data_IF_985044689227
#
_entry.id   IF_985044689227
#
_cell.length_a   1.000
_cell.length_b   1.000
_cell.length_c   1.000
_cell.angle_alpha   90.00
_cell.angle_beta   90.00
_cell.angle_gamma   90.00
#
_symmetry.space_group_name_H-M   'P 1'
#
loop_
_entity.id
_entity.type
_entity.pdbx_description
1 polymer ?
#
# COMPACT_ATOMS: atom_id res chain seq x y z
N UNK A 1 -29.74 7.07 50.13
CA UNK A 1 -28.96 9.22 50.00
C UNK A 1 -27.82 8.59 50.81
N UNK A 2 -27.16 8.37 50.57
CA UNK A 2 -25.92 8.54 49.53
C UNK A 2 -24.91 7.30 48.77
N UNK A 3 -25.26 6.98 47.76
CA UNK A 3 -24.42 5.94 47.25
C UNK A 3 -24.68 5.82 45.68
N UNK A 4 -25.15 7.07 45.33
CA UNK A 4 -24.72 6.93 43.61
C UNK A 4 -24.43 8.35 43.46
N UNK A 5 -23.56 8.76 42.47
CA UNK A 5 -22.54 9.44 42.37
C UNK A 5 -20.96 9.44 42.36
N UNK A 6 -20.15 9.62 41.57
CA UNK A 6 -18.62 9.39 41.88
C UNK A 6 -17.78 7.80 41.23
N UNK A 7 -18.76 7.61 40.49
CA UNK A 7 -17.11 6.65 39.34
C UNK A 7 -17.95 6.32 37.84
N UNK A 8 -18.72 7.76 37.30
CA UNK A 8 -18.97 7.54 36.24
C UNK A 8 -17.80 8.55 34.96
N UNK A 9 -16.72 8.61 35.17
CA UNK A 9 -15.69 9.60 34.49
C UNK A 9 -14.68 9.09 34.33
N UNK A 10 -13.91 8.32 32.22
CA UNK A 10 -12.71 8.24 31.94
C UNK A 10 -12.41 6.99 31.99
N UNK A 11 -13.29 6.51 31.56
CA UNK A 11 -12.57 5.28 30.27
C UNK A 11 -12.79 5.62 28.88
N UNK A 12 -12.60 6.89 28.83
CA UNK A 12 -11.74 7.12 27.65
C UNK A 12 -10.39 6.34 27.39
N UNK A 13 -10.51 5.17 26.55
CA UNK A 13 -9.23 4.55 25.93
C UNK A 13 -8.56 5.99 25.53
N UNK A 14 -7.18 5.60 26.05
CA UNK A 14 -6.54 7.05 25.14
C UNK A 14 -5.81 5.42 24.53
N UNK A 15 -6.52 6.03 23.40
CA UNK A 15 -5.63 5.24 22.22
C UNK A 15 -4.11 5.67 22.11
N UNK A 16 -3.07 5.40 22.44
CA UNK A 16 -2.01 6.03 22.41
C UNK A 16 -1.64 6.05 21.13
N UNK A 17 -1.98 7.16 20.33
CA UNK A 17 -1.43 7.19 18.96
C UNK A 17 0.18 7.27 18.73
N UNK A 18 1.05 6.10 18.44
CA UNK A 18 1.90 6.31 17.71
C UNK A 18 2.20 6.78 16.67
N UNK A 19 1.93 8.74 16.62
CA UNK A 19 2.23 9.38 15.74
C UNK A 19 3.76 8.68 15.38
N UNK A 20 4.16 8.39 14.51
CA UNK A 20 5.16 8.62 13.79
C UNK A 20 5.30 9.87 13.43
N UNK A 21 6.62 10.24 13.50
CA UNK A 21 6.85 12.03 13.72
C UNK A 21 6.84 11.90 11.88
N UNK A 22 5.90 12.74 11.08
CA UNK A 22 6.09 13.16 10.21
C UNK A 22 6.97 13.73 9.63
N UNK A 23 7.95 13.62 8.56
CA UNK A 23 9.49 14.01 8.64
C UNK A 23 9.43 15.75 8.30
N UNK A 24 9.65 16.70 8.75
CA UNK A 24 9.81 17.86 8.59
C UNK A 24 9.23 18.76 7.43
N UNK A 25 10.25 18.00 6.33
CA UNK A 25 10.10 18.24 5.13
C UNK A 25 8.58 18.66 4.50
N UNK A 26 7.92 17.42 4.95
CA UNK A 26 5.92 17.03 4.93
C UNK A 26 5.11 18.23 5.72
N UNK A 27 5.87 18.90 6.76
CA UNK A 27 5.18 19.90 7.37
C UNK A 27 5.41 21.59 6.70
N UNK A 28 5.40 21.91 4.96
CA UNK A 28 6.22 22.86 4.52
C UNK A 28 5.48 22.47 3.17
N UNK A 29 5.52 21.07 2.58
CA UNK A 29 5.46 20.76 1.37
C UNK A 29 3.95 21.69 1.12
N UNK A 30 2.91 21.70 1.83
CA UNK A 30 1.58 22.45 1.31
C UNK A 30 1.71 23.33 2.54
N UNK A 31 1.24 24.70 2.39
CA UNK A 31 1.51 25.80 3.49
C UNK A 31 -0.29 25.71 4.26
N UNK A 32 -0.97 24.98 3.59
CA UNK A 32 -2.08 24.65 4.02
C UNK A 32 -2.43 23.42 5.17
N UNK A 33 -1.28 22.56 5.38
CA UNK A 33 -1.35 21.62 5.71
C UNK A 33 -0.13 21.38 6.96
N UNK A 34 -0.66 21.04 8.36
CA UNK A 34 0.03 20.68 8.82
C UNK A 34 0.11 19.71 10.00
N UNK A 35 0.72 18.74 10.98
CA UNK A 35 0.20 17.84 12.11
C UNK A 35 0.07 18.71 13.28
N UNK A 36 0.36 19.80 13.19
CA UNK A 36 -0.44 21.19 14.50
C UNK A 36 -1.28 21.37 14.42
N UNK A 37 -2.31 21.25 13.13
CA UNK A 37 -3.67 22.12 12.26
C UNK A 37 -4.59 20.81 12.28
N UNK A 38 -3.94 19.54 13.04
CA UNK A 38 -4.77 18.17 12.80
C UNK A 38 -4.99 17.73 11.63
N UNK A 39 -4.37 18.24 10.36
CA UNK A 39 -5.05 17.56 8.44
C UNK A 39 -3.90 17.30 8.18
N UNK A 40 -3.21 16.68 8.94
CA UNK A 40 -2.21 16.23 7.75
C UNK A 40 -2.17 14.68 8.65
N UNK A 41 -2.18 13.64 7.62
CA UNK A 41 -2.40 11.90 8.40
C UNK A 41 -1.69 11.34 7.03
N UNK A 42 -1.10 10.30 8.44
CA UNK A 42 0.52 9.62 7.46
C UNK A 42 -0.38 7.98 7.38
N UNK A 43 -0.09 8.04 6.18
CA UNK A 43 -0.09 6.63 5.40
C UNK A 43 1.36 5.66 4.72
N UNK A 44 2.26 6.65 5.43
CA UNK A 44 3.44 5.78 5.28
C UNK A 44 3.74 4.19 5.76
N UNK A 45 2.78 3.93 6.09
CA UNK A 45 3.37 2.16 6.93
C UNK A 45 1.84 1.56 7.12
N UNK A 46 1.79 0.29 6.67
CA UNK A 46 0.76 -0.73 6.88
C UNK A 46 -0.38 -0.40 7.48
N UNK A 47 -1.53 0.06 7.30
CA UNK A 47 -2.70 -0.01 7.82
C UNK A 47 -3.55 -0.85 7.09
N UNK A 48 -4.33 -1.68 7.74
CA UNK A 48 -5.74 -2.62 7.40
C UNK A 48 -6.77 -2.17 7.03
N UNK A 49 -7.05 -1.12 7.64
CA UNK A 49 -8.46 -0.45 7.62
C UNK A 49 -8.45 0.51 7.25
N UNK A 50 -9.61 1.08 5.92
CA UNK A 50 -9.52 2.31 5.09
C UNK A 50 -10.63 3.45 6.44
N UNK A 51 -9.99 5.03 6.52
CA UNK A 51 -10.63 5.87 7.11
C UNK A 51 -11.23 6.57 6.10
N UNK A 52 -12.71 7.18 6.86
CA UNK A 52 -13.87 8.17 6.32
C UNK A 52 -13.56 9.63 7.01
N UNK A 53 -12.51 10.22 6.06
CA UNK A 53 -12.61 11.49 6.45
C UNK A 53 -13.38 12.58 5.85
N UNK A 54 -13.97 13.32 6.79
CA UNK A 54 -15.02 14.41 6.28
C UNK A 54 -14.80 15.61 5.98
N UNK A 55 -15.15 16.08 4.92
CA UNK A 55 -14.47 17.43 4.31
C UNK A 55 -15.34 18.61 4.86
N UNK A 56 -15.54 19.62 5.61
CA UNK A 56 -16.47 20.57 5.27
C UNK A 56 -16.19 21.57 4.82
N UNK A 57 -17.22 22.20 3.86
CA UNK A 57 -17.32 23.65 3.00
C UNK A 57 -16.06 24.29 3.23
N UNK A 58 -14.96 24.50 1.77
CA UNK A 58 -13.64 25.24 2.21
C UNK A 58 -12.56 24.80 2.90
N UNK A 59 -12.93 23.80 3.51
CA UNK A 59 -11.64 22.97 4.56
C UNK A 59 -10.89 22.06 3.53
N UNK A 60 -9.68 22.02 4.04
CA UNK A 60 -8.66 20.93 3.40
C UNK A 60 -7.47 19.94 4.06
N UNK A 61 -7.42 18.73 3.62
CA UNK A 61 -6.45 17.47 4.08
C UNK A 61 -5.32 17.16 3.73
N UNK A 62 -4.44 16.72 4.44
CA UNK A 62 -3.31 15.97 3.64
C UNK A 62 -3.05 14.86 4.04
N UNK A 63 -2.83 13.95 3.01
CA UNK A 63 -2.12 12.81 3.76
C UNK A 63 -0.64 12.83 2.91
N UNK A 64 0.53 11.96 3.55
CA UNK A 64 1.55 11.64 3.22
C UNK A 64 1.40 9.85 3.16
N UNK A 65 2.18 9.55 2.19
CA UNK A 65 1.45 8.05 1.68
C UNK A 65 1.20 7.40 0.72
N UNK A 66 1.28 6.21 0.17
CA UNK A 66 0.67 5.36 -0.64
C UNK A 66 -0.48 5.14 -0.21
N UNK A 67 -1.34 5.64 -1.47
CA UNK A 67 -3.09 5.71 -1.13
C UNK A 67 -3.68 4.83 -1.71
N UNK A 68 -4.69 4.50 -1.65
CA UNK A 68 -6.06 4.51 -2.08
C UNK A 68 -7.52 5.28 -1.71
N UNK A 69 -8.07 6.43 -3.14
CA UNK A 69 -8.96 7.14 -2.50
C UNK A 69 -10.10 6.71 -3.43
N UNK A 70 -11.50 7.17 -2.42
CA UNK A 70 -12.83 7.33 -3.30
C UNK A 70 -13.69 8.47 -2.14
N UNK A 71 -14.57 9.00 -2.39
CA UNK A 71 -15.36 9.84 -2.30
C UNK A 71 -17.34 9.81 -2.33
N UNK A 72 -18.38 10.13 -1.57
CA UNK A 72 -19.14 10.10 -2.01
C UNK A 72 -19.80 11.10 -3.48
N UNK A 73 -18.93 12.04 -2.76
CA UNK A 73 -18.66 13.42 -4.25
C UNK A 73 -17.66 13.42 -5.20
N UNK A 74 -17.51 13.99 -5.92
CA UNK A 74 -16.10 14.58 -6.88
C UNK A 74 -15.53 15.45 -5.74
N UNK A 75 -14.13 15.33 -5.76
CA UNK A 75 -12.98 15.64 -5.08
C UNK A 75 -11.73 16.13 -5.84
N UNK A 76 -10.87 16.95 -5.63
CA UNK A 76 -9.48 17.32 -6.13
C UNK A 76 -8.46 16.41 -5.36
N UNK A 77 -7.73 16.15 -5.87
CA UNK A 77 -6.20 15.76 -5.21
C UNK A 77 -5.01 16.48 -6.14
N UNK A 78 -4.28 17.40 -4.94
CA UNK A 78 -3.22 18.16 -5.69
C UNK A 78 -1.56 17.35 -4.83
N UNK A 79 -1.39 16.45 -5.39
CA UNK A 79 -0.39 15.42 -5.42
C UNK A 79 1.21 16.64 -5.30
N UNK A 80 2.43 16.43 -4.44
CA UNK A 80 3.50 16.97 -4.51
C UNK A 80 4.26 15.91 -4.50
N UNK A 81 5.54 15.24 -5.09
CA UNK A 81 6.37 14.23 -5.24
C UNK A 81 8.04 14.36 -4.49
N UNK A 82 8.26 14.28 -3.56
CA UNK A 82 9.65 14.20 -2.99
C UNK A 82 10.65 13.82 -3.75
N UNK A 83 11.58 14.80 -4.31
CA UNK A 83 13.02 14.58 -4.88
C UNK A 83 14.03 14.55 -3.84
N UNK A 84 15.51 14.06 -4.19
CA UNK A 84 16.57 13.96 -3.73
C UNK A 84 17.25 15.12 -4.42
N UNK A 85 17.73 16.53 -3.44
CA UNK A 85 18.66 17.37 -4.01
C UNK A 85 20.00 16.71 -4.46
N UNK A 86 20.41 17.81 -4.91
CA UNK A 86 22.15 17.86 -5.03
C UNK A 86 23.15 17.34 -3.47
N UNK A 87 22.86 18.14 -2.52
CA UNK A 87 23.54 17.52 -0.95
C UNK A 87 22.39 16.19 -0.47
N UNK A 88 21.76 15.21 -1.37
CA UNK A 88 21.13 14.34 -0.92
C UNK A 88 20.15 14.61 0.30
N UNK A 89 19.95 15.38 0.21
CA UNK A 89 18.20 16.01 1.04
C UNK A 89 17.30 15.75 0.47
N UNK A 90 16.34 15.36 1.38
CA UNK A 90 14.98 15.05 0.50
C UNK A 90 13.85 16.48 0.62
N UNK A 91 13.34 16.66 -0.72
CA UNK A 91 12.56 18.37 -0.71
C UNK A 91 11.19 17.98 -1.79
N UNK A 92 10.72 19.17 -1.26
CA UNK A 92 9.44 19.23 -2.44
C UNK A 92 9.86 20.33 -3.35
N UNK A 93 9.85 20.32 -4.89
CA UNK A 93 9.72 21.38 -5.62
C UNK A 93 8.41 21.41 -5.83
N UNK A 94 8.24 22.93 -6.60
CA UNK A 94 6.75 23.72 -6.86
C UNK A 94 5.97 22.50 -8.08
N UNK A 95 6.35 21.72 -8.32
CA UNK A 95 6.01 20.52 -8.95
C UNK A 95 4.58 19.82 -8.89
N UNK A 96 3.52 20.17 -8.98
CA UNK A 96 2.25 19.32 -8.35
C UNK A 96 1.33 19.35 -9.44
N UNK A 97 0.99 17.47 -9.42
CA UNK A 97 -0.20 17.04 -9.84
C UNK A 97 -1.95 17.38 -9.51
N UNK A 98 -2.55 18.01 -10.00
CA UNK A 98 -3.68 18.12 -9.83
C UNK A 98 -4.80 17.20 -10.41
N UNK A 99 -5.42 15.99 -9.68
CA UNK A 99 -6.30 15.25 -10.30
C UNK A 99 -7.80 14.93 -9.55
N UNK A 100 -8.63 15.29 -10.29
CA UNK A 100 -10.10 14.84 -9.97
C UNK A 100 -9.58 13.25 -9.79
N UNK A 101 -10.90 12.71 -8.33
CA UNK A 101 -11.00 11.17 -7.86
C UNK A 101 -10.27 10.95 -8.15
N UNK A 102 -8.99 10.79 -7.71
CA UNK A 102 -7.84 9.62 -8.07
C UNK A 102 -8.36 8.30 -7.39
N UNK A 103 -7.91 7.23 -7.75
CA UNK A 103 -8.19 6.16 -7.04
C UNK A 103 -6.96 5.66 -6.65
N UNK A 104 -5.42 5.65 -7.02
CA UNK A 104 -4.79 5.42 -6.60
C UNK A 104 -3.48 6.75 -6.72
N UNK A 105 -2.81 7.04 -5.25
CA UNK A 105 -1.66 8.02 -5.30
C UNK A 105 -0.68 7.08 -4.88
N UNK A 106 0.37 6.77 -5.40
CA UNK A 106 1.70 6.09 -5.34
C UNK A 106 3.03 6.66 -5.25
N UNK A 107 4.02 6.06 -4.78
CA UNK A 107 5.56 6.45 -4.29
C UNK A 107 5.69 6.15 -6.09
N UNK A 108 6.69 7.12 -6.88
CA UNK A 108 7.66 7.39 -7.93
C UNK A 108 8.87 6.72 -7.01
N UNK A 109 9.41 5.58 -7.61
CA UNK A 109 10.42 5.03 -7.30
C UNK A 109 11.69 5.57 -8.33
N UNK A 110 12.46 6.29 -7.58
CA UNK A 110 14.01 6.29 -8.72
C UNK A 110 14.66 5.35 -9.02
N UNK A 111 14.72 5.37 -10.11
CA UNK A 111 15.41 4.13 -10.90
C UNK A 111 17.04 3.51 -10.60
N UNK A 112 17.19 4.45 -9.32
CA UNK A 112 18.69 3.84 -8.96
C UNK A 112 18.81 3.27 -7.56
N UNK A 113 17.38 3.21 -7.24
CA UNK A 113 17.13 2.37 -5.82
C UNK A 113 17.76 1.11 -5.73
N UNK A 114 18.88 0.45 -5.13
CA UNK A 114 19.56 -0.68 -4.83
C UNK A 114 18.39 -1.32 -3.98
N UNK A 115 17.69 -0.78 -3.18
CA UNK A 115 16.83 -1.23 -2.02
C UNK A 115 15.44 -0.38 -1.70
N UNK A 116 14.52 -0.59 -2.52
CA UNK A 116 13.05 -0.47 -2.64
C UNK A 116 12.07 -0.38 -1.01
N UNK A 117 13.00 -1.49 -0.18
CA UNK A 117 12.49 -1.99 1.00
C UNK A 117 12.64 -0.74 1.44
N UNK A 118 13.51 0.01 1.33
CA UNK A 118 14.20 1.16 2.75
C UNK A 118 13.76 2.16 2.43
N UNK A 119 12.60 2.61 1.57
CA UNK A 119 12.54 4.08 0.91
C UNK A 119 11.24 4.30 1.57
N UNK A 120 11.67 5.09 2.48
CA UNK A 120 10.83 5.76 3.39
C UNK A 120 10.26 7.03 2.79
N UNK A 121 10.09 7.61 1.79
CA UNK A 121 9.49 8.93 1.22
C UNK A 121 8.57 8.53 0.44
N UNK A 122 7.40 9.30 0.09
CA UNK A 122 5.89 9.09 -0.05
C UNK A 122 5.26 10.25 -0.48
N UNK A 123 4.56 10.48 -1.61
CA UNK A 123 3.58 11.76 -2.08
C UNK A 123 2.98 12.40 -0.84
N UNK A 124 2.88 13.32 -1.01
CA UNK A 124 2.20 14.66 0.01
C UNK A 124 0.79 14.67 -1.30
N UNK A 125 -0.18 14.42 -0.78
CA UNK A 125 -1.79 14.77 -1.30
C UNK A 125 -2.52 15.89 -0.35
N UNK A 126 -2.79 16.94 -0.83
CA UNK A 126 -4.04 17.57 -0.83
C UNK A 126 -5.02 17.50 -1.24
N UNK A 127 -6.02 17.33 -0.17
CA UNK A 127 -7.60 16.86 -0.66
C UNK A 127 -8.46 17.72 -0.35
N UNK A 128 -9.64 18.08 -1.62
CA UNK A 128 -10.54 19.28 -1.00
C UNK A 128 -12.01 18.32 -1.75
N UNK A 129 -13.23 19.56 -1.67
CA UNK A 129 -14.27 18.82 -2.30
C UNK A 129 -14.00 19.54 -3.67
N UNK A 130 -14.54 19.07 -4.41
CA UNK A 130 -14.91 19.65 -6.01
C UNK A 130 -15.88 21.11 -6.04
N UNK A 131 -16.70 20.49 -5.13
CA UNK A 131 -17.84 22.05 -5.01
C UNK A 131 -17.30 22.42 -3.38
N UNK A 132 -16.46 23.68 -3.18
CA UNK A 132 -16.24 24.01 -2.48
C UNK A 132 -17.12 24.56 -1.45
N UNK A 133 -18.27 24.70 -1.78
CA UNK A 133 -19.50 25.24 -0.58
C UNK A 133 -19.90 24.01 -0.35
N UNK A 134 -20.22 22.46 -0.24
CA UNK A 134 -20.66 21.14 0.01
C UNK A 134 -19.69 20.59 1.15
N UNK A 135 -20.12 19.93 1.98
CA UNK A 135 -19.31 18.81 2.65
C UNK A 135 -19.10 17.43 1.43
N UNK A 136 -18.36 16.82 1.62
CA UNK A 136 -17.90 15.79 0.91
C UNK A 136 -17.08 14.52 1.90
N UNK A 137 -17.24 13.34 1.71
CA UNK A 137 -16.40 12.15 2.80
C UNK A 137 -15.48 11.86 1.59
N UNK A 138 -14.13 11.79 2.34
CA UNK A 138 -13.03 10.93 1.04
C UNK A 138 -12.58 9.64 2.23
N UNK A 139 -12.83 8.67 1.63
CA UNK A 139 -12.18 7.16 2.43
C UNK A 139 -11.02 7.02 1.63
N UNK A 140 -9.98 6.92 2.54
CA UNK A 140 -8.47 6.72 2.41
C UNK A 140 -8.22 5.65 2.87
N UNK A 141 -7.63 4.60 2.33
CA UNK A 141 -6.61 2.97 2.52
C UNK A 141 -5.14 3.42 2.20
N UNK A 142 -4.33 2.58 3.40
CA UNK A 142 -2.98 2.42 2.87
C UNK A 142 -2.60 1.57 1.94
N UNK A 143 -2.36 1.45 0.43
CA UNK A 143 -2.02 0.56 -0.14
C UNK A 143 -0.27 0.56 -0.36
N UNK A 144 0.18 -1.14 -0.14
CA UNK A 144 1.09 -1.82 -0.67
C UNK A 144 1.54 -1.40 -1.90
N UNK A 145 2.62 -0.54 -1.70
CA UNK A 145 3.24 -0.46 -3.32
C UNK A 145 3.72 -1.27 -4.08
N UNK A 146 3.47 -1.35 -5.54
CA UNK A 146 4.20 -2.49 -6.30
C UNK A 146 5.65 -2.00 -6.68
N UNK A 147 6.44 -2.74 -6.70
CA UNK A 147 7.74 -2.31 -7.93
C UNK A 147 8.29 -3.62 -8.30
N UNK A 148 9.47 -3.27 -9.32
CA UNK A 148 10.18 -4.23 -9.67
C UNK A 148 11.53 -3.79 -9.94
N UNK A 149 12.56 -4.55 -10.08
CA UNK A 149 14.05 -3.69 -9.89
C UNK A 149 14.67 -5.33 -10.43
N UNK A 150 15.80 -4.12 -11.69
CA UNK A 150 16.01 -5.23 -12.71
C UNK A 150 17.70 -4.80 -12.48
N UNK A 151 19.07 -5.31 -11.46
CA UNK A 151 20.01 -5.10 -11.27
C UNK A 151 20.63 -5.91 -12.30
N UNK A 152 21.62 -5.58 -13.21
CA UNK A 152 22.50 -5.97 -14.01
C UNK A 152 23.78 -5.77 -13.42
N UNK A 153 24.85 -6.96 -13.50
CA UNK A 153 26.19 -7.03 -12.49
C UNK A 153 27.10 -7.87 -13.96
N UNK A 154 28.15 -7.71 -13.25
CA UNK A 154 28.86 -8.56 -14.59
C UNK A 154 28.56 -10.12 -14.40
N UNK A 155 28.26 -10.49 -13.68
CA UNK A 155 28.30 -11.67 -13.44
C UNK A 155 26.95 -12.29 -13.23
N UNK A 156 25.57 -11.40 -13.77
CA UNK A 156 24.32 -12.14 -12.95
C UNK A 156 23.61 -10.91 -13.20
N UNK A 157 22.03 -11.42 -13.88
CA UNK A 157 20.88 -10.62 -13.54
C UNK A 157 20.12 -10.76 -12.67
N UNK A 158 19.81 -9.59 -11.47
CA UNK A 158 18.63 -10.06 -10.50
C UNK A 158 17.83 -9.25 -11.06
N UNK A 159 16.67 -9.85 -10.57
CA UNK A 159 15.19 -9.46 -10.49
C UNK A 159 14.67 -9.72 -9.14
N UNK A 160 13.57 -8.33 -8.06
CA UNK A 160 13.26 -8.56 -7.40
C UNK A 160 12.52 -7.69 -7.77
N UNK A 161 10.73 -8.27 -6.99
CA UNK A 161 9.65 -7.15 -6.92
C UNK A 161 8.87 -7.77 -5.83
N UNK A 162 7.88 -6.72 -5.49
CA UNK A 162 6.47 -6.92 -5.15
C UNK A 162 5.37 -6.60 -5.97
N UNK A 163 4.53 -8.09 -6.58
CA UNK A 163 3.39 -7.32 -6.97
C UNK A 163 2.28 -7.54 -6.54
N UNK A 164 1.94 -5.93 -5.80
CA UNK A 164 0.28 -6.23 -5.11
C UNK A 164 -0.83 -5.93 -6.12
N UNK A 165 -1.80 -6.47 -5.11
CA UNK A 165 -2.99 -6.32 -6.33
C UNK A 165 -4.01 -6.09 -5.30
N UNK A 166 -5.01 -5.25 -5.61
CA UNK A 166 -6.06 -4.54 -4.93
C UNK A 166 -7.64 -5.39 -5.57
N UNK A 167 -8.36 -5.11 -4.58
CA UNK A 167 -9.54 -6.06 -5.08
C UNK A 167 -10.98 -5.83 -4.23
N UNK A 168 -11.85 -5.14 -4.14
CA UNK A 168 -13.15 -4.56 -3.10
C UNK A 168 -14.48 -5.50 -4.09
N UNK A 169 -14.16 -6.64 -5.10
CA UNK A 169 -15.20 -7.34 -4.92
C UNK A 169 -15.68 -8.11 -3.72
N UNK A 170 -16.65 -8.27 -4.15
CA UNK A 170 -17.36 -8.98 -2.78
C UNK A 170 -17.07 -10.99 -3.11
N UNK A 171 -16.91 -11.49 -3.97
CA UNK A 171 -16.17 -12.83 -3.69
C UNK A 171 -15.24 -12.97 -4.90
N UNK A 172 -13.93 -13.86 -4.78
CA UNK A 172 -13.10 -14.09 -5.77
C UNK A 172 -12.26 -15.05 -5.14
N UNK A 173 -10.71 -15.43 -5.80
CA UNK A 173 -10.11 -16.50 -5.66
C UNK A 173 -8.60 -15.60 -6.04
N UNK A 174 -7.46 -15.52 -5.52
CA UNK A 174 -6.38 -15.24 -5.53
C UNK A 174 -5.28 -15.79 -5.58
N UNK A 175 -4.23 -16.56 -6.46
CA UNK A 175 -3.43 -17.17 -6.44
C UNK A 175 -2.25 -16.11 -6.22
N UNK A 176 -1.31 -16.47 -5.00
CA UNK A 176 -0.43 -15.96 -4.69
C UNK A 176 0.75 -17.26 -5.13
N UNK A 177 2.19 -16.28 -5.53
CA UNK A 177 3.21 -16.90 -6.21
C UNK A 177 4.55 -16.04 -5.10
N UNK A 178 5.35 -17.17 -5.03
CA UNK A 178 6.41 -16.68 -4.73
C UNK A 178 7.79 -17.39 -4.86
N UNK A 179 9.25 -16.67 -5.04
CA UNK A 179 10.17 -17.89 -6.32
C UNK A 179 11.24 -16.63 -6.10
N UNK A 180 12.35 -17.86 -6.29
CA UNK A 180 14.20 -17.42 -6.46
C UNK A 180 14.46 -16.40 -7.49
N UNK A 181 15.52 -15.91 -7.35
CA UNK A 181 16.49 -15.11 -8.42
C UNK A 181 17.74 -15.93 -7.73
N UNK A 182 18.67 -16.99 -7.75
CA UNK A 182 20.34 -16.92 -7.70
C UNK A 182 20.55 -17.06 -6.88
N UNK A 183 20.30 -16.44 -5.43
CA UNK A 183 21.14 -16.66 -4.56
C UNK A 183 20.51 -16.10 -3.42
N UNK A 184 20.42 -17.30 -2.19
CA UNK A 184 19.80 -17.06 -0.62
C UNK A 184 19.85 -15.79 0.18
N UNK A 185 20.19 -14.47 -0.37
CA UNK A 185 20.44 -13.84 0.15
C UNK A 185 19.63 -12.58 -0.01
N UNK A 186 19.01 -12.76 -1.35
CA UNK A 186 18.38 -11.33 -2.34
C UNK A 186 17.00 -11.83 -2.33
N UNK A 187 15.68 -11.29 -1.53
CA UNK A 187 14.22 -11.36 -1.75
C UNK A 187 13.76 -11.35 -3.12
N UNK A 188 13.66 -12.50 -3.38
CA UNK A 188 12.93 -13.17 -4.74
C UNK A 188 11.00 -12.15 -5.26
N UNK A 189 10.93 -12.64 -5.82
CA UNK A 189 9.25 -12.04 -6.11
C UNK A 189 8.61 -12.47 -4.91
N UNK A 190 7.54 -11.67 -4.81
CA UNK A 190 6.95 -11.68 -3.62
C UNK A 190 5.35 -11.32 -4.24
N UNK A 191 4.05 -11.57 -4.12
CA UNK A 191 2.55 -11.62 -4.35
C UNK A 191 2.21 -10.85 -3.09
N UNK A 192 1.47 -9.86 -2.92
CA UNK A 192 0.82 -8.97 -2.14
C UNK A 192 -0.77 -9.19 -2.54
N UNK A 193 -2.08 -9.55 -1.36
CA UNK A 193 -2.88 -9.18 -2.01
C UNK A 193 -3.83 -8.53 -0.77
N UNK A 194 -4.56 -7.10 -1.40
CA UNK A 194 -5.30 -6.11 -0.48
C UNK A 194 -6.81 -6.50 -0.66
N UNK A 195 -7.36 -7.25 0.10
CA UNK A 195 -8.85 -6.98 0.06
C UNK A 195 -9.46 -6.39 0.95
N UNK A 196 -10.63 -5.28 0.38
CA UNK A 196 -11.29 -4.30 1.26
C UNK A 196 -12.48 -4.88 0.55
N UNK A 197 -13.77 -4.49 1.98
CA UNK A 197 -14.93 -4.01 1.70
C UNK A 197 -16.09 -3.70 2.28
N UNK A 198 -17.06 -3.76 2.20
CA UNK A 198 -18.00 -3.10 2.50
C UNK A 198 -18.89 -3.30 4.08
N UNK A 199 -18.38 -4.87 3.90
CA UNK A 199 -18.64 -6.19 4.99
C UNK A 199 -17.83 -6.92 5.12
N UNK A 200 -17.76 -7.47 6.47
CA UNK A 200 -16.63 -8.85 6.41
C UNK A 200 -16.95 -9.48 5.48
N UNK A 201 -15.73 -9.96 5.02
CA UNK A 201 -15.52 -11.42 4.06
C UNK A 201 -15.54 -13.02 5.23
N UNK A 202 -15.71 -13.73 4.68
CA UNK A 202 -15.40 -15.02 4.97
C UNK A 202 -14.25 -15.18 3.93
N UNK A 203 -12.69 -15.55 4.82
CA UNK A 203 -11.50 -15.90 3.71
C UNK A 203 -11.11 -17.53 4.15
N UNK A 204 -10.64 -18.14 2.75
CA UNK A 204 -10.47 -19.38 3.40
C UNK A 204 -9.18 -19.27 2.49
N UNK A 205 -8.26 -20.16 3.13
CA UNK A 205 -6.84 -20.15 2.61
C UNK A 205 -6.13 -21.89 2.87
N UNK A 206 -5.12 -21.81 1.60
CA UNK A 206 -4.83 -23.05 0.55
C UNK A 206 -3.30 -22.81 0.13
N UNK A 207 -2.63 -23.25 1.30
CA UNK A 207 -1.07 -23.41 0.77
C UNK A 207 -0.65 -24.67 -0.17
N UNK A 208 0.25 -24.72 -1.01
CA UNK A 208 0.54 -25.69 -2.40
C UNK A 208 1.35 -26.90 -0.85
N UNK A 209 2.12 -26.50 -0.07
CA UNK A 209 3.16 -27.25 0.77
C UNK A 209 3.43 -26.26 1.47
N UNK A 210 4.34 -27.17 2.52
CA UNK A 210 4.63 -26.48 3.58
C UNK A 210 6.18 -25.45 3.68
N UNK A 211 6.16 -25.59 2.96
CA UNK A 211 7.62 -24.12 2.31
C UNK A 211 6.52 -22.87 2.46
N UNK A 212 5.13 -22.94 1.58
CA UNK A 212 4.35 -21.69 1.42
C UNK A 212 4.42 -21.35 3.02
N UNK A 213 4.58 -20.14 3.16
CA UNK A 213 4.35 -19.33 4.30
C UNK A 213 3.04 -17.98 3.93
N UNK A 214 2.20 -17.37 4.92
CA UNK A 214 1.57 -16.45 4.55
C UNK A 214 1.27 -15.52 5.89
N UNK A 215 1.69 -14.30 5.48
CA UNK A 215 1.79 -13.18 6.72
C UNK A 215 0.15 -12.62 6.08
N UNK A 216 -0.98 -12.43 7.48
CA UNK A 216 -2.49 -12.33 7.04
C UNK A 216 -2.50 -11.33 7.83
N UNK A 217 -2.57 -10.04 7.82
CA UNK A 217 -3.07 -8.40 9.01
C UNK A 217 -4.46 -8.35 8.47
N UNK A 218 -5.11 -8.80 9.74
CA UNK A 218 -4.54 -8.31 11.03
C UNK A 218 -3.95 -9.91 11.80
N UNK A 219 -4.62 -10.76 11.52
CA UNK A 219 -4.30 -11.95 11.88
C UNK A 219 -2.64 -12.75 12.13
N UNK A 220 -1.92 -12.41 11.34
CA UNK A 220 -0.57 -12.82 12.02
C UNK A 220 0.15 -13.90 10.61
N UNK A 221 0.71 -14.40 11.40
CA UNK A 221 1.19 -15.74 10.23
C UNK A 221 0.28 -17.10 10.67
N UNK A 222 -0.08 -17.78 9.21
CA UNK A 222 -0.69 -19.29 8.99
C UNK A 222 -0.05 -20.46 9.64
N UNK A 223 -0.38 -21.47 10.26
CA UNK A 223 0.93 -22.45 10.33
C UNK A 223 0.04 -23.72 9.45
N UNK A 224 -0.85 -24.36 9.47
CA UNK A 224 -1.95 -25.15 9.18
C UNK A 224 -1.79 -24.94 7.46
N UNK A 225 -1.69 -26.23 6.33
CA UNK A 225 -1.44 -26.04 5.23
C UNK A 225 -2.77 -25.15 4.14
N UNK A 226 -3.66 -25.75 5.29
CA UNK A 226 -5.06 -24.98 4.71
C UNK A 226 -6.30 -24.79 5.92
N UNK A 227 -6.96 -23.35 6.16
CA UNK A 227 -7.46 -22.99 7.08
C UNK A 227 -8.77 -22.13 6.40
N UNK A 228 -9.63 -21.78 7.93
CA UNK A 228 -10.11 -20.55 7.42
C UNK A 228 -10.06 -19.40 8.03
N UNK A 229 -9.73 -18.00 7.66
CA UNK A 229 -9.40 -17.19 8.46
C UNK A 229 -10.84 -16.47 9.25
N UNK A 230 -10.36 -15.80 10.84
CA UNK A 230 -11.71 -15.13 11.33
C UNK A 230 -11.92 -13.74 10.01
N UNK A 231 -13.78 -13.79 9.99
CA UNK A 231 -14.18 -13.15 9.01
C UNK A 231 -13.48 -11.10 9.31
N UNK A 232 -13.56 -10.66 7.94
CA UNK A 232 -12.92 -9.12 8.28
C UNK A 232 -13.58 -8.70 7.04
N UNK A 233 -13.80 -7.25 7.43
CA UNK A 233 -13.86 -6.42 6.08
C UNK A 233 -12.76 -6.23 5.31
N UNK A 234 -11.17 -5.91 5.92
CA UNK A 234 -10.17 -5.72 4.75
C UNK A 234 -9.34 -6.71 4.96
N UNK A 235 -8.32 -7.19 4.15
CA UNK A 235 -7.01 -7.86 4.45
C UNK A 235 -5.93 -7.82 3.51
N UNK A 236 -4.83 -7.75 4.21
CA UNK A 236 -3.57 -7.65 3.79
C UNK A 236 -2.93 -9.48 3.56
N UNK A 237 -2.70 -9.86 2.15
CA UNK A 237 -1.42 -10.98 2.36
C UNK A 237 -0.77 -10.61 1.85
N UNK A 238 0.70 -11.58 2.36
CA UNK A 238 1.81 -11.37 1.73
C UNK A 238 2.33 -13.10 1.76
N UNK A 239 2.93 -13.75 0.94
CA UNK A 239 3.35 -15.16 0.70
C UNK A 239 4.94 -14.86 1.04
N UNK A 240 5.75 -15.56 1.26
CA UNK A 240 6.84 -16.01 2.13
C UNK A 240 7.19 -17.45 1.85
N UNK A 241 8.30 -17.65 1.98
CA UNK A 241 9.15 -18.76 2.01
C UNK A 241 10.01 -19.87 2.81
N UNK A 242 9.92 -21.22 3.33
CA UNK A 242 10.72 -21.30 4.20
C UNK A 242 12.14 -21.39 4.00
N UNK A 243 12.03 -22.39 2.81
CA UNK A 243 13.47 -22.75 2.03
C UNK A 243 12.85 -21.71 1.08
N UNK A 244 14.83 -20.98 0.86
CA UNK A 244 14.73 -20.28 -0.05
C UNK A 244 14.61 -20.35 -1.28
N UNK A 245 15.47 -21.65 -2.06
CA UNK A 245 15.59 -22.13 -3.12
C UNK A 245 14.00 -22.75 -3.61
N UNK A 246 13.39 -23.37 -3.16
CA UNK A 246 11.72 -23.78 -3.51
C UNK A 246 10.83 -22.62 -3.57
N UNK A 247 9.60 -22.42 -5.02
CA UNK A 247 9.34 -21.72 -4.94
C UNK A 247 8.24 -22.27 -4.15
N UNK A 248 7.33 -21.29 -3.81
CA UNK A 248 5.83 -21.47 -3.35
C UNK A 248 4.52 -20.66 -3.38
N UNK A 249 3.55 -21.42 -3.12
CA UNK A 249 2.24 -20.83 -3.98
C UNK A 249 1.01 -21.14 -2.89
N UNK A 250 0.15 -20.41 -2.80
CA UNK A 250 -0.89 -20.70 -2.35
C UNK A 250 -2.57 -19.67 -3.20
N UNK A 251 -3.76 -20.22 -2.17
CA UNK A 251 -4.88 -19.40 -2.67
C UNK A 251 -5.12 -18.81 -1.52
N UNK A 252 -6.11 -17.88 -1.94
CA UNK A 252 -7.44 -17.25 -0.84
C UNK A 252 -8.13 -16.99 -1.58
N UNK A 253 -9.17 -17.37 -0.68
CA UNK A 253 -10.41 -17.14 -0.72
C UNK A 253 -11.53 -16.32 -0.48
N UNK A 254 -12.14 -15.40 -0.85
CA UNK A 254 -12.96 -14.72 -0.01
C UNK A 254 -14.28 -14.65 -0.72
N UNK A 255 -15.20 -14.48 -0.16
CA UNK A 255 -16.84 -13.79 0.18
C UNK A 255 -17.24 -13.18 1.01
N UNK A 256 -18.23 -12.17 0.82
CA UNK A 256 -18.44 -11.32 1.85
C UNK A 256 -19.81 -12.84 2.57
N UNK A 257 -19.42 -12.46 3.87
CA UNK A 257 -20.49 -13.12 5.11
C UNK A 257 -21.71 -12.23 4.91
N UNK A 258 -22.62 -12.53 5.67
CA UNK A 258 -23.87 -12.60 6.05
C UNK A 258 -24.02 -11.28 7.28
N UNK A 259 -23.13 -10.04 7.10
CA UNK A 259 -23.04 -9.05 7.83
C UNK A 259 -23.47 -7.69 7.07
N UNK A 260 -23.98 -6.50 7.84
CA UNK A 260 -24.71 -5.49 7.27
C UNK A 260 -23.67 -4.80 6.46
N UNK A 261 -24.21 -4.12 5.20
CA UNK A 261 -23.21 -3.30 4.74
C UNK A 261 -23.35 -2.06 5.61
N UNK A 262 -21.08 -1.45 5.32
CA UNK A 262 -20.98 -0.06 5.94
C UNK A 262 -21.90 1.11 4.79
N UNK A 263 -22.40 1.78 5.54
CA UNK A 263 -22.90 2.85 4.45
C UNK A 263 -21.51 3.92 4.23
N UNK A 264 -20.30 4.03 4.99
CA UNK A 264 -19.65 4.94 4.33
C UNK A 264 -18.13 3.89 3.41
N UNK A 265 -18.49 2.98 2.71
CA UNK A 265 -17.58 2.98 1.62
C UNK A 265 -17.74 2.70 0.27
N UNK A 266 -16.94 3.83 -0.17
CA UNK A 266 -16.96 4.37 -1.13
C UNK A 266 -15.83 3.63 -2.82
N UNK A 267 -15.02 3.27 -2.09
CA UNK A 267 -14.42 2.51 -3.11
C UNK A 267 -15.04 1.93 -4.35
N UNK A 268 -14.80 2.10 -5.70
CA UNK A 268 -15.42 1.48 -6.57
C UNK A 268 -15.32 -0.07 -6.85
N UNK A 269 -16.04 -1.22 -7.32
CA UNK A 269 -15.72 -2.38 -7.56
C UNK A 269 -14.53 -2.22 -8.72
N UNK A 270 -13.51 -3.25 -7.92
CA UNK A 270 -12.25 -3.53 -8.82
C UNK A 270 -11.50 -4.32 -8.73
N UNK A 271 -10.39 -5.02 -8.94
CA UNK A 271 -9.87 -6.33 -9.40
C UNK A 271 -8.39 -5.68 -10.36
N UNK A 272 -7.72 -5.16 -9.39
CA UNK A 272 -6.42 -4.48 -9.98
C UNK A 272 -5.09 -4.49 -9.86
N UNK A 273 -4.21 -4.73 -10.76
CA UNK A 273 -2.61 -5.07 -10.27
C UNK A 273 -1.92 -3.66 -9.89
N UNK A 274 -1.40 -2.82 -8.67
CA UNK A 274 -0.54 -1.85 -8.76
C UNK A 274 0.35 -1.74 -9.41
N UNK A 275 0.44 -0.31 -9.83
CA UNK A 275 1.65 -0.29 -11.03
C UNK A 275 2.84 0.11 -10.02
N UNK A 276 4.35 -0.66 -10.66
CA UNK A 276 5.59 -0.26 -10.27
C UNK A 276 6.36 1.25 -10.91
N UNK A 277 6.07 1.72 -11.61
CA UNK A 277 6.35 3.17 -12.18
C UNK A 277 5.89 4.50 -10.98
N UNK A 278 4.69 4.15 -9.85
CA UNK A 278 4.23 5.19 -9.03
C UNK A 278 3.47 6.33 -10.49
N UNK A 279 3.04 7.51 -9.12
CA UNK A 279 2.40 7.96 -9.83
C UNK A 279 0.87 8.39 -9.37
N UNK A 280 0.00 8.99 -10.29
CA UNK A 280 -1.31 9.11 -9.43
C UNK A 280 -2.17 8.54 -10.68
N UNK A 281 -3.26 7.79 -10.58
CA UNK A 281 -3.78 6.77 -11.10
C UNK A 281 -5.33 7.09 -10.94
N UNK A 282 -6.39 6.90 -11.78
CA UNK A 282 -7.72 7.18 -11.96
C UNK A 282 -8.42 5.62 -11.97
N UNK A 283 -9.65 5.23 -11.75
CA UNK A 283 -10.04 4.16 -12.27
C UNK A 283 -10.07 3.40 -13.43
N UNK A 284 -9.78 4.27 -13.99
CA UNK A 284 -9.51 3.76 -15.86
C UNK A 284 -8.04 3.43 -16.15
N UNK A 285 -6.87 3.89 -15.23
CA UNK A 285 -5.93 3.52 -15.95
C UNK A 285 -5.33 2.63 -15.04
N UNK A 286 -6.04 2.50 -13.65
CA UNK A 286 -5.31 2.14 -12.15
C UNK A 286 -5.20 0.46 -12.50
N UNK A 287 -5.51 -0.37 -13.10
CA UNK A 287 -5.30 -1.72 -13.58
C UNK A 287 -3.85 -1.46 -14.19
N UNK A 288 -2.72 -2.56 -14.40
CA UNK A 288 -1.33 -1.83 -15.05
C UNK A 288 -1.20 -3.52 -15.09
N UNK A 289 -0.35 -3.97 -15.94
CA UNK A 289 0.44 -5.07 -15.84
C UNK A 289 1.82 -5.26 -15.20
N UNK A 290 1.70 -6.32 -14.26
CA UNK A 290 2.99 -6.35 -13.48
C UNK A 290 4.14 -6.51 -14.91
N UNK A 291 5.37 -5.78 -14.84
CA UNK A 291 6.77 -6.59 -15.62
C UNK A 291 7.20 -8.26 -15.92
N UNK A 292 7.15 -8.52 -15.08
CA UNK A 292 7.04 -10.19 -14.77
C UNK A 292 5.82 -11.07 -14.30
N UNK A 293 5.71 -11.71 -15.16
CA UNK A 293 5.21 -12.80 -15.28
C UNK A 293 5.41 -13.89 -13.84
N UNK A 294 4.33 -14.19 -12.86
CA UNK A 294 4.92 -15.58 -11.75
C UNK A 294 4.73 -16.40 -12.31
N UNK A 295 2.97 -16.47 -13.29
CA UNK A 295 2.61 -18.25 -13.39
C UNK A 295 2.77 -18.32 -14.65
N UNK A 296 4.04 -19.90 -14.29
CA UNK A 296 3.93 -20.42 -15.53
C UNK A 296 3.24 -21.40 -16.38
N UNK A 297 2.33 -21.39 -15.65
CA UNK A 297 0.98 -21.64 -16.66
C UNK A 297 0.46 -20.77 -17.48
N UNK A 298 0.50 -19.49 -17.45
CA UNK A 298 -0.25 -18.35 -18.44
C UNK A 298 1.06 -18.03 -19.63
N UNK A 299 0.35 -18.02 -20.76
CA UNK A 299 1.85 -17.48 -21.68
C UNK A 299 1.84 -16.00 -21.28
N UNK A 300 3.33 -15.85 -21.67
CA UNK A 300 3.71 -14.33 -21.34
C UNK A 300 3.33 -14.02 -22.62
N UNK A 301 2.90 -12.42 -22.54
CA UNK A 301 1.93 -12.28 -23.45
C UNK A 301 3.59 -11.12 -24.40
N UNK A 302 3.79 -11.94 -25.49
CA UNK A 302 4.39 -11.83 -26.52
C UNK A 302 4.04 -10.10 -26.96
N UNK A 303 4.63 -9.47 -26.92
CA UNK A 303 4.49 -7.78 -27.47
C UNK A 303 4.45 -7.80 -29.09
N UNK A 304 3.59 -7.27 -29.56
CA UNK A 304 3.12 -7.50 -30.94
C UNK A 304 4.27 -6.73 -31.38
N UNK A 305 4.79 -7.32 -32.69
CA UNK A 305 6.02 -7.11 -33.46
C UNK A 305 5.96 -5.75 -33.75
N UNK A 306 6.80 -4.30 -33.34
CA UNK A 306 6.95 -3.53 -33.79
C UNK A 306 6.87 -3.82 -35.24
N UNK A 307 6.36 -2.71 -36.20
CA UNK A 307 6.38 -3.27 -37.54
C UNK A 307 7.80 -2.43 -38.20
N UNK A 308 7.85 -3.39 -38.88
CA UNK A 308 9.77 -3.38 -39.73
C UNK A 308 9.90 -2.08 -39.64
N UNK A 309 11.30 -1.52 -39.50
CA UNK A 309 11.92 -0.01 -39.44
C UNK A 309 11.97 0.05 -40.90
N UNK A 310 11.15 1.14 -41.18
CA UNK A 310 11.15 1.16 -42.68
C UNK A 310 12.96 1.61 -43.42
N UNK A 311 12.84 0.83 -44.51
CA UNK A 311 14.70 1.07 -44.57
C UNK A 311 15.13 2.57 -44.88
N UNK A 312 16.27 2.41 -44.18
CA UNK A 312 16.70 4.07 -44.04
C UNK A 312 17.49 3.90 -45.61
N UNK A 313 17.69 4.84 -46.06
CA UNK A 313 18.29 5.31 -47.47
C UNK A 313 19.64 5.59 -47.17
N UNK A 314 20.53 4.56 -47.92
CA UNK A 314 21.67 5.14 -48.29
C UNK A 314 22.53 6.00 -48.18
N UNK A 315 23.88 5.83 -47.65
CA UNK A 315 24.45 7.03 -47.44
C UNK A 315 25.29 7.68 -48.67
N UNK A 316 25.61 8.58 -49.44
CA UNK A 316 25.96 8.85 -50.45
C UNK A 316 27.45 9.98 -49.63
N UNK A 317 27.95 8.79 -50.54
CA UNK A 317 29.73 9.19 -50.41
C UNK A 317 30.08 10.77 -50.28
N UNK A 318 30.97 11.22 -49.35
CA UNK A 318 31.61 12.53 -49.14
C UNK A 318 32.94 12.39 -50.04
N UNK A 319 33.06 13.93 -50.42
CA UNK A 319 34.00 14.17 -50.51
C UNK A 319 34.60 15.61 -49.48
N UNK A 320 36.11 15.23 -49.07
CA UNK A 320 36.34 15.76 -47.53
C UNK A 320 37.52 17.03 -48.79
N UNK A 321 37.19 18.50 -48.71
CA UNK A 321 37.84 19.43 -48.84
C UNK A 321 37.83 20.57 -47.57
N UNK A 322 38.95 20.55 -46.83
CA UNK A 322 39.06 21.58 -45.82
C UNK A 322 40.35 22.18 -46.31
N UNK A 323 40.85 23.41 -45.88
CA UNK A 323 40.03 24.74 -44.87
C UNK A 323 40.29 26.13 -45.51
N UNK A 324 39.24 26.98 -45.05
CA UNK A 324 40.09 28.54 -44.30
C UNK A 324 38.75 29.30 -44.10
N UNK A 325 39.41 30.28 -43.03
CA UNK A 325 38.98 31.62 -43.30
C UNK A 325 37.97 32.13 -41.87
N UNK A 326 38.45 33.16 -40.90
CA UNK A 326 37.52 33.45 -40.14
C UNK A 326 36.66 34.99 -39.96
N UNK A 327 36.45 35.33 -39.36
CA UNK A 327 35.43 35.56 -38.99
C UNK A 327 34.85 37.52 -39.53
N UNK A 328 33.70 37.40 -39.84
CA UNK A 328 33.34 39.47 -39.43
C UNK A 328 31.55 39.15 -39.59
N UNK A 329 31.17 40.13 -38.41
CA UNK A 329 29.85 40.93 -38.93
C UNK A 329 28.37 40.43 -38.71
N UNK A 330 28.05 40.76 -37.23
CA UNK A 330 26.53 41.31 -36.98
C UNK A 330 25.20 41.15 -37.38
N UNK A 331 24.27 41.09 -36.38
CA UNK A 331 22.64 40.55 -36.36
C UNK A 331 21.88 41.86 -36.90
N UNK A 332 20.95 41.54 -37.82
CA UNK A 332 20.26 42.59 -38.45
C UNK A 332 18.72 42.25 -38.36
N UNK A 333 17.83 42.58 -38.42
CA UNK A 333 16.66 42.46 -37.21
C UNK A 333 15.56 41.66 -37.73
N UNK A 334 14.94 41.62 -37.23
CA UNK A 334 13.16 40.85 -36.78
C UNK A 334 12.64 41.81 -38.10
N UNK A 335 11.92 40.53 -38.59
CA UNK A 335 10.40 41.56 -38.89
C UNK A 335 9.50 40.96 -38.43
N UNK A 336 8.56 42.47 -37.78
CA UNK A 336 6.88 41.86 -37.51
C UNK A 336 6.02 41.21 -38.19
N UNK A 337 4.90 40.92 -37.31
CA UNK A 337 4.19 40.02 -37.87
C UNK A 337 3.12 40.49 -38.73
N UNK A 338 2.49 39.08 -39.83
CA UNK A 338 1.41 39.63 -40.62
C UNK A 338 0.14 38.37 -40.16
N UNK A 339 -1.11 39.60 -40.26
CA UNK A 339 -2.28 39.10 -39.66
C UNK A 339 -2.89 38.00 -40.47
N UNK A 340 -3.79 37.09 -39.94
CA UNK A 340 -4.36 36.50 -40.04
C UNK A 340 -5.64 37.40 -41.52
N UNK A 341 -6.17 36.11 -42.40
CA UNK A 341 -7.46 34.82 -41.65
C UNK A 341 -7.38 34.03 -42.36
N UNK A 342 -8.14 32.46 -41.82
CA UNK A 342 -9.13 31.72 -42.41
C UNK A 342 -9.09 30.93 -43.85
N UNK A 343 -8.65 29.54 -43.04
CA UNK A 343 -9.49 28.45 -43.55
C UNK A 343 -10.09 27.64 -42.75
N UNK A 344 -11.06 27.55 -43.34
CA UNK A 344 -12.63 26.60 -42.88
C UNK A 344 -12.39 25.57 -42.70
N UNK A 345 -13.17 24.69 -41.22
CA UNK A 345 -13.21 23.72 -40.62
C UNK A 345 -13.85 22.49 -41.98
N UNK A 346 -13.21 21.52 -41.80
CA UNK A 346 -13.31 20.27 -43.13
C UNK A 346 -14.39 19.40 -42.91
N UNK A 347 -15.51 19.33 -43.31
CA UNK A 347 -16.90 18.66 -42.85
C UNK A 347 -16.46 17.43 -42.24
N UNK A 348 -17.56 17.21 -40.92
CA UNK A 348 -17.75 16.03 -40.45
C UNK A 348 -18.25 14.78 -41.46
N UNK A 349 -18.33 13.33 -41.30
CA UNK A 349 -18.84 12.81 -42.32
C UNK A 349 -20.03 12.34 -41.49
N UNK A 350 -20.97 12.22 -42.03
CA UNK A 350 -22.75 12.20 -41.60
C UNK A 350 -22.50 10.54 -41.02
N UNK A 351 -23.23 10.44 -39.86
CA UNK A 351 -23.09 8.88 -38.99
C UNK A 351 -24.85 8.65 -39.71
N UNK A 352 -24.14 7.19 -40.59
CA UNK A 352 -24.60 6.32 -40.88
C UNK A 352 -25.86 5.59 -40.04
N UNK A 353 -26.71 5.84 -40.59
CA UNK A 353 -28.55 5.48 -39.74
C UNK A 353 -27.96 3.61 -40.34
N UNK A 354 -27.79 2.79 -39.11
CA UNK A 354 -28.37 1.47 -39.17
C UNK A 354 -28.65 0.97 -37.98
N UNK A 355 -30.34 0.80 -37.73
CA UNK A 355 -30.74 0.23 -36.75
C UNK A 355 -30.15 -1.61 -36.19
N UNK A 356 -30.07 -1.11 -34.92
CA UNK A 356 -29.36 -2.82 -34.57
C UNK A 356 -30.12 -3.40 -34.49
N UNK A 357 -31.07 -4.87 -34.85
CA UNK A 357 -32.17 -4.99 -34.99
C UNK A 357 -32.63 -5.85 -32.71
N UNK A 358 -34.15 -5.67 -33.04
CA UNK A 358 -34.27 -5.74 -31.74
C UNK A 358 -33.47 -7.17 -30.98
N UNK A 359 -33.58 -7.50 -29.23
CA UNK A 359 -33.07 -8.57 -28.56
C UNK A 359 -34.33 -9.70 -28.88
N UNK A 360 -34.14 -10.95 -29.32
CA UNK A 360 -35.13 -11.70 -29.11
C UNK A 360 -34.97 -12.28 -27.52
N UNK A 361 -36.56 -12.12 -27.09
CA UNK A 361 -36.71 -12.92 -25.72
C UNK A 361 -36.18 -14.31 -25.76
N UNK A 362 -35.98 -15.13 -25.65
CA UNK A 362 -35.85 -16.37 -25.04
C UNK A 362 -36.70 -16.68 -23.92
N UNK A 363 -38.18 -17.36 -24.18
CA UNK A 363 -38.32 -17.77 -22.68
C UNK A 363 -37.54 -18.34 -21.60
N UNK A 364 -37.36 -17.65 -20.23
CA UNK A 364 -37.20 -18.09 -19.13
C UNK A 364 -37.46 -19.84 -18.90
N UNK A 365 -37.28 -20.77 -18.61
CA UNK A 365 -38.02 -21.71 -18.34
C UNK A 365 -38.27 -22.04 -16.58
N UNK A 366 -39.85 -22.15 -16.28
CA UNK A 366 -40.71 -22.59 -15.00
C UNK A 366 -39.73 -22.76 -13.94
N UNK A 367 -39.80 -22.01 -12.52
CA UNK A 367 -39.01 -22.77 -11.49
C UNK A 367 -39.99 -23.66 -11.54
N UNK A 368 -39.23 -25.20 -11.31
CA UNK A 368 -39.77 -26.31 -11.04
C UNK A 368 -39.58 -26.29 -9.37
N UNK A 369 -40.46 -26.41 -8.71
CA UNK A 369 -40.79 -26.93 -7.39
C UNK A 369 -40.19 -27.84 -6.74
N UNK A 370 -39.11 -27.66 -6.65
CA UNK A 370 -38.37 -29.52 -5.60
C UNK A 370 -38.65 -29.00 -4.24
N UNK A 371 -38.74 -30.14 -3.81
CA UNK A 371 -39.08 -29.91 -2.32
C UNK A 371 -38.14 -29.88 -1.36
N UNK A 372 -38.16 -28.57 -0.51
CA UNK A 372 -37.31 -28.46 0.51
C UNK A 372 -37.29 -29.57 1.46
N UNK A 373 -36.19 -29.94 1.90
CA UNK A 373 -35.71 -31.19 3.09
C UNK A 373 -35.69 -30.38 4.38
N UNK A 374 -37.08 -31.24 5.24
CA UNK A 374 -37.00 -30.53 6.46
C UNK A 374 -35.60 -30.44 6.87
N UNK A 375 -36.02 -29.63 8.35
CA UNK A 375 -34.50 -29.41 8.84
C UNK A 375 -34.09 -30.29 9.80
N UNK A 376 -32.92 -31.47 9.43
CA UNK A 376 -32.72 -32.29 10.68
C UNK A 376 -32.04 -30.86 12.17
N UNK A 377 -32.64 -31.13 13.01
CA UNK A 377 -32.12 -30.90 14.18
C UNK A 377 -30.66 -31.63 14.27
N UNK A 378 -29.56 -30.82 14.51
CA UNK A 378 -28.59 -31.18 15.48
C UNK A 378 -28.86 -30.85 16.61
N UNK A 379 -27.84 -31.72 17.04
CA UNK A 379 -27.83 -31.80 18.87
C UNK A 379 -27.46 -30.44 19.44
N UNK A 380 -28.16 -30.20 20.10
CA UNK A 380 -27.48 -28.85 21.29
C UNK A 380 -26.51 -29.42 21.94
N UNK A 381 -25.55 -28.72 22.34
CA UNK A 381 -24.57 -28.95 23.06
C UNK A 381 -24.77 -28.64 24.52
N UNK A 382 -24.79 -29.60 25.30
CA UNK A 382 -24.98 -29.65 26.78
C UNK A 382 -24.00 -28.44 27.28
N UNK A 383 -25.00 -26.95 28.61
CA UNK A 383 -23.99 -26.38 28.99
C UNK A 383 -23.40 -26.64 30.37
N UNK A 384 -22.96 -27.37 30.34
CA UNK A 384 -21.97 -27.80 31.24
C UNK A 384 -20.60 -28.78 30.65
N UNK A 385 -20.23 -28.11 29.68
CA UNK A 385 -18.77 -28.82 29.43
C UNK A 385 -17.75 -27.17 29.88
N UNK A 386 -18.14 -26.52 30.15
CA UNK A 386 -17.20 -25.12 30.43
C UNK A 386 -17.03 -25.14 31.98
N UNK A 387 -16.48 -25.82 32.28
CA UNK A 387 -15.82 -26.35 33.90
C UNK A 387 -14.69 -26.95 34.32
N UNK A 388 -13.79 -27.06 33.17
CA UNK A 388 -12.03 -27.28 33.52
C UNK A 388 -11.54 -26.79 34.18
N UNK A 389 -11.30 -26.42 35.29
CA UNK A 389 -10.09 -25.56 35.72
C UNK A 389 -8.90 -26.32 35.52
N UNK A 390 -7.77 -25.38 35.49
CA UNK A 390 -6.30 -25.78 35.04
C UNK A 390 -5.79 -26.72 35.99
N UNK A 391 -5.38 -27.67 34.78
CA UNK A 391 -4.62 -28.74 35.43
C UNK A 391 -3.11 -28.62 36.12
N UNK A 392 -3.22 -29.58 37.20
CA UNK A 392 -1.77 -29.60 37.69
C UNK A 392 -0.68 -29.14 36.55
N UNK A 393 -0.58 -29.53 35.97
CA UNK A 393 0.60 -29.33 35.03
C UNK A 393 0.79 -28.10 34.31
N UNK A 394 -0.35 -27.36 34.37
CA UNK A 394 -0.49 -25.46 34.08
C UNK A 394 -0.36 -25.07 35.24
N UNK A 395 -0.91 -25.10 36.29
CA UNK A 395 -0.27 -24.23 37.60
C UNK A 395 1.19 -24.50 38.40
N UNK A 396 1.73 -25.24 37.84
CA UNK A 396 3.27 -25.86 37.92
C UNK A 396 4.19 -25.01 36.70
N UNK A 397 3.69 -24.65 35.20
CA UNK A 397 4.56 -24.07 34.51
C UNK A 397 4.39 -22.36 34.87
N UNK A 398 3.19 -22.09 35.61
CA UNK A 398 3.02 -20.44 36.07
C UNK A 398 3.85 -20.10 37.05
N UNK A 399 3.73 -20.97 37.90
CA UNK A 399 4.44 -20.95 39.24
C UNK A 399 6.36 -20.88 39.04
N UNK A 400 6.51 -21.40 37.60
CA UNK A 400 8.06 -21.40 37.40
C UNK A 400 8.48 -20.54 36.58
N UNK A 401 7.34 -19.85 35.65
CA UNK A 401 7.84 -18.33 35.11
C UNK A 401 7.70 -17.18 35.80
N UNK A 402 6.82 -17.63 37.18
CA UNK A 402 7.39 -16.06 37.85
C UNK A 402 8.49 -16.07 39.53
N UNK A 403 8.51 -17.82 39.70
CA UNK A 403 10.18 -17.62 40.13
C UNK A 403 11.22 -16.97 39.56
N UNK A 404 11.06 -17.70 38.03
CA UNK A 404 12.41 -17.43 37.29
C UNK A 404 12.84 -15.52 37.25
N UNK A 405 11.47 -14.80 37.00
CA UNK A 405 10.95 -13.35 37.00
C UNK A 405 11.63 -12.89 38.33
N UNK A 406 10.89 -13.14 39.17
CA UNK A 406 11.66 -12.90 41.33
C UNK A 406 13.21 -12.82 40.96
N UNK A 407 13.55 -13.96 40.81
CA UNK A 407 15.12 -14.21 40.92
C UNK A 407 15.77 -13.12 39.83
N UNK A 408 15.38 -12.65 38.61
CA UNK A 408 15.96 -12.07 37.63
C UNK A 408 15.81 -10.49 38.44
N UNK A 409 14.40 -10.04 38.50
CA UNK A 409 14.44 -8.89 39.25
C UNK A 409 15.36 -8.91 40.63
N UNK A 410 15.91 -10.05 41.41
CA UNK A 410 17.19 -9.96 42.49
C UNK A 410 18.33 -9.79 41.81
N UNK A 411 18.53 -10.24 40.99
CA UNK A 411 19.52 -10.17 40.38
C UNK A 411 20.04 -8.41 39.60
N UNK A 412 19.18 -8.13 38.85
CA UNK A 412 19.47 -6.65 38.57
C UNK A 412 19.47 -5.68 39.55
N UNK A 413 18.69 -6.20 40.85
CA UNK A 413 18.93 -5.32 41.99
C UNK A 413 20.27 -5.01 42.75
N UNK A 414 20.57 -6.63 42.63
CA UNK A 414 22.15 -6.44 43.10
C UNK A 414 22.91 -6.01 42.22
N UNK A 415 22.50 -5.98 40.74
CA UNK A 415 23.93 -5.36 39.85
C UNK A 415 23.89 -3.88 40.00
N UNK A 416 22.89 -3.09 39.89
CA UNK A 416 22.55 -1.68 40.28
C UNK A 416 23.30 -1.82 41.62
N UNK A 417 22.85 -1.95 42.60
CA UNK A 417 23.80 -1.79 43.86
C UNK A 417 25.22 -1.77 43.78
N UNK A 418 25.92 -3.21 43.22
CA UNK A 418 27.31 -3.13 43.09
C UNK A 418 27.45 -1.57 41.70
N UNK A 419 26.87 -1.39 40.90
CA UNK A 419 27.03 -0.36 39.93
C UNK A 419 27.43 1.07 40.51
N UNK A 420 26.11 1.14 41.55
CA UNK A 420 26.18 2.38 42.23
C UNK A 420 27.63 2.71 43.13
N UNK A 421 27.48 1.27 44.15
CA UNK A 421 28.87 1.11 45.13
C UNK A 421 30.53 1.47 44.25
N UNK A 422 30.25 1.12 42.87
CA UNK A 422 31.67 1.49 42.07
C UNK A 422 31.52 2.70 42.09
N UNK A 423 30.30 3.25 41.29
CA UNK A 423 30.22 4.77 41.11
C UNK A 423 30.88 5.78 42.48
N UNK A 424 30.65 5.06 43.63
CA UNK A 424 30.45 5.89 44.23
C UNK A 424 32.03 5.72 44.89
N UNK A 425 32.73 4.73 45.15
CA UNK A 425 34.10 4.97 45.03
C UNK A 425 35.04 5.45 43.99
N UNK A 426 34.66 5.52 42.89
CA UNK A 426 35.09 6.42 41.52
C UNK A 426 34.71 8.08 42.32
N UNK A 427 34.09 8.35 42.49
CA UNK A 427 33.74 9.61 42.74
C UNK A 427 34.59 10.06 44.02
N UNK A 428 34.51 9.16 45.09
CA UNK A 428 35.50 9.56 46.46
C UNK A 428 37.08 9.98 45.72
N UNK A 429 37.48 8.91 44.85
CA UNK A 429 38.88 8.85 44.73
C UNK A 429 39.43 10.41 43.93
N UNK A 430 37.97 10.72 42.87
CA UNK A 430 38.17 12.20 42.07
C UNK A 430 38.32 13.53 43.25
N UNK A 431 37.77 13.65 44.12
CA UNK A 431 37.52 14.45 45.26
C UNK A 431 38.88 14.98 45.91
N UNK A 432 39.37 13.60 46.43
CA UNK A 432 40.66 13.56 47.14
C UNK A 432 41.78 14.15 46.39
N UNK A 433 41.97 13.68 45.04
CA UNK A 433 42.73 13.83 44.46
C UNK A 433 42.87 15.48 43.86
N UNK A 434 41.39 16.23 43.64
CA UNK A 434 41.46 17.71 43.74
C UNK A 434 41.31 18.65 44.80
N UNK A 435 41.49 18.11 45.88
CA UNK A 435 42.06 18.93 47.47
C UNK A 435 43.97 18.94 47.08
N UNK A 436 44.63 17.81 46.57
CA UNK A 436 45.83 17.84 46.75
C UNK A 436 46.56 19.14 45.77
N UNK A 437 45.61 19.94 44.75
CA UNK A 437 45.98 20.59 43.87
C UNK A 437 45.51 22.12 44.09
N UNK A 438 45.02 22.03 45.07
CA UNK A 438 44.76 23.54 45.74
C UNK A 438 45.85 24.13 46.65
#
# INVERSE_FOLDING_TARGET
MIHFLLVNCLSKKLVTKVIKEIPSEYETAFSECSSSQNNLYDYSTAKVDPEVITITSGSKFCVYGNIMTASDKNFIATTKYPYQDTDNTWKFNDEQQTTTNPLFILTKYPAKLAEPYNFNHHPITMFQCADNSQECKIQVAYIQPSYYVLQETEYMKLNTGVRVRVTTKSSGEKTLYTGMVASPSIIGYIDVVQVFGPQKHNFHYKKQNDNAELTVAPFGNTDPLEGDLDPSNNLLVSISKKDALSPAQATITYKLAEDPANDDFFFPEIDVTVSTQGGVFTKDNADTAFPYNFDPSTPTPVPEPTEEPTPVPEPKEQPSEAPTEQPSEAPTPVPEPTEQPSEAPTPVPEPTDKPTPEPTEKPVPDPTNAPVPEPTKEPVPDPDAQKKGLTKKQKAVIGGIVGLAVVAIIIIVVVIFIVKKKRAESTAILTDKLIEVV
#
